data_IF_295024897654
#
_entry.id   IF_295024897654
#
_cell.length_a   1.000
_cell.length_b   1.000
_cell.length_c   1.000
_cell.angle_alpha   90.00
_cell.angle_beta   90.00
_cell.angle_gamma   90.00
#
_symmetry.space_group_name_H-M   'P 1'
#
loop_
_entity.id
_entity.type
_entity.pdbx_description
1 polymer ?
#
# COMPACT_ATOMS: atom_id res chain seq x y z
N UNK A 1 -9.88 -12.93 13.85
CA UNK A 1 -11.28 -13.27 13.45
C UNK A 1 -11.34 -11.69 13.45
N UNK A 2 -11.34 -11.38 11.76
CA UNK A 2 -11.66 -9.90 11.68
C UNK A 2 -13.20 -9.97 11.25
N UNK A 3 -13.52 -8.98 12.26
CA UNK A 3 -14.94 -8.53 12.49
C UNK A 3 -15.17 -7.33 11.21
N UNK A 4 -16.23 -8.07 9.93
CA UNK A 4 -16.38 -7.79 8.63
C UNK A 4 -17.89 -6.25 9.34
N UNK A 5 -17.05 -5.56 9.88
CA UNK A 5 -18.05 -3.77 9.46
C UNK A 5 -18.68 -3.59 8.44
N UNK A 6 -20.20 -3.91 8.51
CA UNK A 6 -20.90 -4.01 7.53
C UNK A 6 -21.02 -2.63 6.96
N UNK A 7 -20.33 -2.71 5.78
CA UNK A 7 -20.02 -1.45 4.75
C UNK A 7 -19.28 -1.01 5.14
N UNK A 8 -18.31 -1.41 5.51
CA UNK A 8 -16.27 -0.87 5.26
C UNK A 8 -16.01 -2.05 4.12
N UNK A 9 -15.45 -1.04 3.33
CA UNK A 9 -14.08 -1.77 2.24
C UNK A 9 -13.19 -2.47 2.89
N UNK A 10 -12.84 -3.51 2.20
CA UNK A 10 -11.73 -4.67 2.61
C UNK A 10 -10.31 -3.80 2.59
N UNK A 11 -9.88 -3.61 3.67
CA UNK A 11 -8.50 -3.06 3.59
C UNK A 11 -7.43 -3.89 3.23
N UNK A 12 -6.09 -3.50 2.25
CA UNK A 12 -5.27 -4.53 1.78
C UNK A 12 -4.01 -3.53 2.10
N UNK A 13 -3.21 -4.63 2.40
CA UNK A 13 -1.42 -4.30 2.67
C UNK A 13 -0.89 -4.39 1.83
N UNK A 14 0.01 -3.93 1.82
CA UNK A 14 1.22 -4.14 0.78
C UNK A 14 2.44 -3.55 1.46
N UNK A 15 3.87 -4.56 2.06
CA UNK A 15 4.91 -4.19 2.80
C UNK A 15 5.35 -3.40 1.46
N UNK A 16 6.27 -2.32 1.77
CA UNK A 16 7.44 -1.50 1.27
C UNK A 16 8.57 -1.40 2.21
N UNK A 17 10.03 -1.92 1.65
CA UNK A 17 10.67 -1.45 2.87
C UNK A 17 11.35 -0.02 2.56
N UNK A 18 11.39 0.91 2.37
CA UNK A 18 11.84 2.14 2.31
C UNK A 18 13.31 2.56 2.93
N UNK A 19 13.87 1.19 3.16
CA UNK A 19 15.93 1.06 3.92
C UNK A 19 16.56 0.93 2.61
N UNK A 20 15.78 -0.37 1.90
CA UNK A 20 16.40 -1.16 0.63
C UNK A 20 16.82 -0.27 -0.09
N UNK A 21 16.76 0.86 -0.46
CA UNK A 21 17.02 2.35 -1.23
C UNK A 21 17.53 1.92 -2.60
N UNK A 22 16.36 0.96 -3.14
CA UNK A 22 15.88 0.35 -4.16
C UNK A 22 14.73 0.86 -4.72
N UNK A 23 14.85 1.71 -6.04
CA UNK A 23 13.40 2.38 -6.45
C UNK A 23 12.72 1.24 -6.59
N UNK A 24 13.11 0.68 -7.50
CA UNK A 24 12.32 -0.95 -8.17
C UNK A 24 11.33 -1.84 -6.61
N UNK A 25 12.25 -1.38 -5.39
CA UNK A 25 10.95 -2.19 -4.72
C UNK A 25 9.92 -1.44 -4.04
N UNK A 26 10.15 0.32 -4.21
CA UNK A 26 9.21 1.00 -4.42
C UNK A 26 7.84 0.67 -5.57
N UNK A 27 8.34 0.64 -6.70
CA UNK A 27 7.57 0.69 -8.04
C UNK A 27 7.00 -0.89 -8.17
N UNK A 28 7.79 -1.44 -7.76
CA UNK A 28 6.95 -3.19 -7.22
C UNK A 28 5.85 -3.39 -6.27
N UNK A 29 5.46 -2.32 -5.57
CA UNK A 29 5.14 -2.13 -4.07
C UNK A 29 3.57 -1.44 -4.11
N UNK A 30 3.76 -0.64 -5.42
CA UNK A 30 2.69 0.29 -6.23
C UNK A 30 2.09 -0.47 -7.24
N UNK A 31 2.67 -1.20 -8.06
CA UNK A 31 2.06 -1.93 -9.05
C UNK A 31 1.14 -3.06 -8.51
N UNK A 32 1.81 -3.89 -7.24
CA UNK A 32 0.87 -4.78 -6.29
C UNK A 32 -0.27 -3.78 -5.80
N UNK A 33 -0.10 -2.84 -5.30
CA UNK A 33 -1.30 -2.05 -4.91
C UNK A 33 -2.42 -1.52 -5.88
N UNK A 34 -2.03 -1.28 -6.97
CA UNK A 34 -2.83 -0.66 -7.82
C UNK A 34 -3.17 -2.31 -8.66
N UNK A 35 -2.67 -3.59 -8.60
CA UNK A 35 -3.32 -5.27 -8.89
C UNK A 35 -4.49 -5.18 -8.30
N UNK A 36 -4.42 -5.07 -6.91
CA UNK A 36 -5.58 -4.63 -5.62
C UNK A 36 -6.64 -4.36 -6.04
N UNK A 37 -6.74 -3.09 -5.91
CA UNK A 37 -7.60 -1.42 -6.00
C UNK A 37 -7.70 -1.60 -7.72
N UNK A 38 -7.19 -1.73 -8.78
CA UNK A 38 -7.45 -1.58 -9.80
C UNK A 38 -7.08 -0.30 -10.45
N UNK A 39 -7.04 0.72 -9.51
CA UNK A 39 -6.36 1.92 -9.65
C UNK A 39 -6.11 2.41 -8.32
N UNK A 40 -4.74 3.68 -8.44
CA UNK A 40 -4.83 4.08 -7.38
C UNK A 40 -4.60 5.93 -7.05
N UNK A 41 -6.39 6.22 -6.52
CA UNK A 41 -7.02 7.30 -6.32
C UNK A 41 -5.86 8.03 -5.85
N UNK A 42 -5.27 8.24 -4.74
CA UNK A 42 -4.56 9.35 -3.74
C UNK A 42 -3.30 8.33 -3.66
N UNK A 43 -2.40 9.11 -2.92
CA UNK A 43 -1.06 8.34 -2.29
C UNK A 43 -0.92 9.43 -1.41
N UNK A 44 -0.40 8.73 0.18
CA UNK A 44 -0.42 9.80 1.08
C UNK A 44 1.09 9.18 1.49
N UNK A 45 2.46 9.79 1.26
CA UNK A 45 3.15 8.94 2.10
C UNK A 45 3.69 9.68 3.33
N UNK A 46 3.68 8.80 4.72
CA UNK A 46 3.38 8.93 5.95
C UNK A 46 4.81 9.05 6.56
N UNK A 47 5.96 8.48 5.58
CA UNK A 47 7.52 8.14 5.73
C UNK A 47 7.93 9.51 6.60
N UNK A 48 8.66 9.66 7.75
CA UNK A 48 9.41 10.24 8.14
C UNK A 48 10.63 10.13 8.14
N UNK A 49 11.45 10.82 7.48
CA UNK A 49 12.99 10.28 7.20
C UNK A 49 13.61 11.18 8.64
N UNK A 50 14.64 10.42 8.67
CA UNK A 50 14.94 10.61 10.14
C UNK A 50 16.36 11.07 10.16
#
# INVERSE_FOLDING_TARGET
MMGSLKGGQPVEVVGLDMEEDREGAFDEAVDKACQILGNLDAFVHCYTYE
#
